data_IF_853679024791
#
_entry.id   IF_853679024791
#
_cell.length_a   1.000
_cell.length_b   1.000
_cell.length_c   1.000
_cell.angle_alpha   90.00
_cell.angle_beta   90.00
_cell.angle_gamma   90.00
#
_symmetry.space_group_name_H-M   'P 1'
#
loop_
_entity.id
_entity.type
_entity.pdbx_description
1 polymer ?
#
# COMPACT_ATOMS: atom_id res chain seq x y z
N UNK A 1 -79.26 -32.49 -59.95
CA UNK A 1 -77.60 -33.07 -59.52
C UNK A 1 -77.25 -32.00 -59.00
N UNK A 2 -77.25 -32.06 -57.80
CA UNK A 2 -76.27 -31.34 -56.58
C UNK A 2 -75.16 -31.97 -55.79
N UNK A 3 -73.64 -31.71 -56.19
CA UNK A 3 -72.64 -31.90 -55.60
C UNK A 3 -72.52 -30.80 -54.57
N UNK A 4 -72.56 -31.95 -53.33
CA UNK A 4 -72.14 -31.96 -51.58
C UNK A 4 -70.54 -31.43 -51.91
N UNK A 5 -69.96 -30.06 -51.66
CA UNK A 5 -68.39 -30.09 -51.29
C UNK A 5 -68.13 -30.25 -49.54
N UNK A 6 -67.59 -31.28 -49.47
CA UNK A 6 -67.36 -31.47 -47.39
C UNK A 6 -66.20 -30.25 -47.35
N UNK A 7 -66.07 -29.73 -46.44
CA UNK A 7 -64.93 -28.77 -45.73
C UNK A 7 -64.31 -29.28 -44.98
N UNK A 8 -63.24 -29.61 -44.81
CA UNK A 8 -62.13 -30.23 -44.02
C UNK A 8 -61.74 -29.00 -43.10
N UNK A 9 -61.89 -28.43 -42.06
CA UNK A 9 -61.23 -27.62 -40.84
C UNK A 9 -60.39 -28.26 -40.32
N UNK A 10 -59.15 -27.80 -40.77
CA UNK A 10 -57.43 -28.21 -40.04
C UNK A 10 -57.18 -27.16 -38.89
N UNK A 11 -57.04 -27.75 -37.66
CA UNK A 11 -56.82 -27.58 -36.33
C UNK A 11 -55.80 -27.47 -36.52
N UNK A 12 -54.70 -26.23 -36.73
CA UNK A 12 -53.53 -25.83 -36.54
C UNK A 12 -53.37 -25.39 -35.14
N UNK A 13 -52.66 -26.59 -34.45
CA UNK A 13 -52.09 -26.51 -32.97
C UNK A 13 -50.96 -25.69 -33.03
N UNK A 14 -51.22 -24.39 -32.45
CA UNK A 14 -49.72 -23.57 -32.21
C UNK A 14 -48.95 -23.69 -31.15
N UNK A 15 -47.67 -25.12 -30.60
CA UNK A 15 -47.11 -25.05 -29.88
C UNK A 15 -46.40 -23.74 -30.06
N UNK A 16 -46.81 -22.84 -29.17
CA UNK A 16 -45.72 -21.99 -28.21
C UNK A 16 -44.20 -22.35 -27.59
N UNK A 17 -42.89 -22.32 -28.35
CA UNK A 17 -42.03 -22.29 -28.01
C UNK A 17 -41.28 -21.81 -26.28
N UNK A 18 -41.78 -22.32 -24.88
CA UNK A 18 -41.60 -22.01 -23.81
C UNK A 18 -40.08 -22.25 -23.24
N UNK A 19 -39.38 -22.54 -24.21
CA UNK A 19 -38.00 -22.77 -23.76
C UNK A 19 -36.71 -22.02 -24.11
N UNK A 20 -37.38 -19.96 -23.70
CA UNK A 20 -36.35 -19.26 -24.50
C UNK A 20 -35.71 -18.47 -23.25
N UNK A 21 -36.39 -18.47 -21.94
CA UNK A 21 -35.86 -17.80 -21.12
C UNK A 21 -35.47 -17.94 -19.89
N UNK A 22 -34.64 -19.94 -19.83
CA UNK A 22 -34.13 -20.30 -18.85
C UNK A 22 -32.25 -19.97 -19.49
N UNK A 23 -32.08 -20.22 -20.53
CA UNK A 23 -30.68 -20.08 -21.02
C UNK A 23 -30.20 -18.59 -21.02
N UNK A 24 -30.77 -17.27 -20.86
CA UNK A 24 -30.33 -15.99 -20.85
C UNK A 24 -30.01 -15.70 -19.61
N UNK A 25 -30.62 -16.51 -18.06
CA UNK A 25 -30.36 -16.30 -17.28
C UNK A 25 -28.75 -17.08 -16.62
N UNK A 26 -28.09 -17.43 -17.47
CA UNK A 26 -26.95 -18.18 -17.40
C UNK A 26 -25.13 -17.07 -18.13
N UNK A 27 -25.45 -15.88 -18.10
CA UNK A 27 -24.88 -14.94 -19.21
C UNK A 27 -24.14 -14.03 -18.53
N UNK A 28 -24.60 -13.59 -16.93
CA UNK A 28 -24.51 -12.46 -16.39
C UNK A 28 -23.49 -13.01 -15.14
N UNK A 29 -22.59 -12.19 -14.31
CA UNK A 29 -22.04 -12.87 -12.90
C UNK A 29 -23.23 -12.03 -11.70
N UNK A 30 -23.09 -13.10 -10.92
CA UNK A 30 -23.66 -12.57 -9.77
C UNK A 30 -23.21 -12.11 -8.65
N UNK A 31 -23.90 -12.16 -7.53
CA UNK A 31 -23.51 -11.54 -6.26
C UNK A 31 -22.48 -12.63 -5.49
N UNK A 32 -23.70 -13.84 -5.24
CA UNK A 32 -23.47 -15.20 -4.90
C UNK A 32 -22.44 -15.66 -5.17
N UNK A 33 -22.23 -15.88 -6.57
CA UNK A 33 -20.87 -16.60 -7.71
C UNK A 33 -19.55 -16.17 -7.75
N UNK A 34 -19.25 -14.55 -8.42
CA UNK A 34 -18.13 -14.13 -8.85
C UNK A 34 -18.29 -12.65 -7.58
N UNK A 35 -19.16 -12.16 -7.55
CA UNK A 35 -19.11 -10.67 -7.15
C UNK A 35 -18.15 -10.76 -5.66
N UNK A 36 -19.13 -11.60 -5.15
CA UNK A 36 -19.04 -11.74 -3.69
C UNK A 36 -17.46 -12.36 -3.15
N UNK A 37 -16.44 -13.31 -3.64
CA UNK A 37 -15.49 -13.02 -3.80
C UNK A 37 -14.34 -12.13 -4.23
N UNK A 38 -14.68 -11.49 -4.84
CA UNK A 38 -14.03 -10.27 -5.68
C UNK A 38 -13.99 -9.11 -4.40
N UNK A 39 -15.26 -8.97 -3.88
CA UNK A 39 -15.19 -7.96 -2.60
C UNK A 39 -14.36 -8.30 -1.74
N UNK A 40 -14.63 -9.40 -1.20
CA UNK A 40 -13.78 -10.58 0.07
C UNK A 40 -12.35 -10.33 -0.25
N UNK A 41 -11.95 -10.72 -1.29
CA UNK A 41 -10.08 -10.44 -1.53
C UNK A 41 -9.78 -9.30 -1.72
N UNK A 42 -10.36 -8.23 -2.54
CA UNK A 42 -10.08 -6.44 -2.76
C UNK A 42 -10.86 -5.37 -1.71
N UNK A 43 -11.48 -5.33 -1.22
CA UNK A 43 -12.55 -4.74 -0.81
C UNK A 43 -12.55 -4.92 0.54
N UNK A 44 -13.04 -5.75 1.27
CA UNK A 44 -13.40 -5.91 2.57
C UNK A 44 -12.13 -5.60 3.60
N UNK A 45 -10.82 -5.69 3.10
CA UNK A 45 -9.78 -5.38 4.15
C UNK A 45 -9.97 -3.87 4.62
N UNK A 46 -10.55 -3.03 3.59
CA UNK A 46 -10.63 -1.98 4.60
C UNK A 46 -12.35 -1.58 4.42
N UNK A 47 -13.05 -2.03 3.76
CA UNK A 47 -14.51 -1.82 3.75
C UNK A 47 -15.49 -2.78 5.22
N UNK A 48 -14.88 -3.16 5.99
CA UNK A 48 -15.60 -3.75 7.40
C UNK A 48 -16.11 -2.41 8.52
N UNK A 49 -16.78 -2.89 9.61
CA UNK A 49 -17.22 -2.62 10.35
C UNK A 49 -16.13 -2.14 11.04
N UNK A 50 -15.56 -0.84 11.27
CA UNK A 50 -14.72 -0.19 12.34
C UNK A 50 -13.30 -0.24 11.72
N UNK A 51 -13.39 -0.24 10.20
CA UNK A 51 -11.85 0.03 9.35
C UNK A 51 -11.98 1.19 8.66
N UNK A 52 -10.82 1.55 7.93
CA UNK A 52 -10.72 2.76 7.64
C UNK A 52 -11.69 3.14 5.98
N UNK A 53 -12.41 2.40 6.05
CA UNK A 53 -13.74 2.29 4.86
C UNK A 53 -14.60 2.81 5.12
N UNK A 54 -15.14 3.85 4.76
CA UNK A 54 -16.69 4.98 5.14
C UNK A 54 -17.72 4.04 4.95
N UNK A 55 -17.79 2.75 4.35
CA UNK A 55 -18.75 1.39 4.22
C UNK A 55 -18.54 0.60 4.41
N UNK A 56 -19.53 -0.40 4.94
CA UNK A 56 -19.17 -2.09 4.86
C UNK A 56 -19.21 -2.37 3.55
N UNK A 57 -18.57 -3.47 3.33
CA UNK A 57 -19.10 -4.73 1.99
C UNK A 57 -19.10 -5.91 2.69
N UNK A 58 -19.55 -6.00 4.15
CA UNK A 58 -19.70 -7.99 4.36
C UNK A 58 -20.97 -8.42 3.83
N UNK A 59 -21.56 -8.30 3.27
CA UNK A 59 -22.72 -8.66 2.71
C UNK A 59 -23.56 -7.82 1.67
N UNK A 60 -24.33 -8.31 0.93
CA UNK A 60 -25.03 -8.04 -0.22
C UNK A 60 -25.81 -7.00 -0.22
N UNK A 61 -26.62 -6.74 0.99
CA UNK A 61 -27.47 -5.67 1.36
C UNK A 61 -26.39 -4.89 1.58
N UNK A 62 -25.17 -4.84 2.02
CA UNK A 62 -24.50 -3.15 2.15
C UNK A 62 -23.33 -2.99 0.77
N UNK A 63 -23.44 -3.47 0.19
CA UNK A 63 -22.74 -3.71 -1.52
C UNK A 63 -23.57 -3.03 -2.54
N UNK A 64 -25.20 -3.93 -2.41
CA UNK A 64 -25.91 -3.40 -3.76
C UNK A 64 -26.29 -2.05 -3.75
N UNK A 65 -26.38 -1.12 -2.26
CA UNK A 65 -26.38 0.47 -3.05
C UNK A 65 -25.50 1.27 -3.37
N UNK A 66 -24.70 0.73 -3.23
CA UNK A 66 -22.79 1.10 -3.73
C UNK A 66 -22.95 0.93 -5.11
N UNK A 67 -23.51 -0.47 -5.33
CA UNK A 67 -22.85 -1.01 -7.11
C UNK A 67 -22.22 0.04 -7.91
N UNK A 68 -23.34 1.02 -8.66
CA UNK A 68 -22.95 1.80 -9.51
C UNK A 68 -21.28 2.77 -9.12
N UNK A 69 -21.71 3.69 -8.04
CA UNK A 69 -20.29 3.71 -6.77
C UNK A 69 -18.80 2.76 -7.52
N UNK A 70 -19.43 1.73 -6.82
CA UNK A 70 -18.14 0.93 -6.73
C UNK A 70 -17.75 0.54 -8.13
N UNK A 71 -19.13 0.00 -9.87
CA UNK A 71 -18.12 0.22 -10.95
C UNK A 71 -17.68 1.48 -11.21
N UNK A 72 -17.90 2.33 -11.16
CA UNK A 72 -17.27 3.75 -11.48
C UNK A 72 -15.48 3.89 -11.10
N UNK A 73 -15.42 3.52 -9.41
CA UNK A 73 -14.63 3.53 -8.92
C UNK A 73 -13.20 2.32 -9.28
N UNK A 74 -13.96 1.44 -9.90
CA UNK A 74 -13.01 0.32 -10.01
C UNK A 74 -12.77 0.48 -11.60
N UNK A 75 -13.67 0.67 -12.71
CA UNK A 75 -13.48 1.25 -13.97
C UNK A 75 -12.37 2.00 -14.00
N UNK A 76 -12.11 3.06 -12.93
CA UNK A 76 -11.10 4.22 -13.45
C UNK A 76 -9.90 3.77 -12.33
N UNK A 77 -9.66 2.25 -11.82
CA UNK A 77 -8.67 2.12 -10.81
C UNK A 77 -8.49 3.25 -9.81
N UNK A 78 -9.30 3.82 -9.42
CA UNK A 78 -9.52 4.21 -7.97
C UNK A 78 -9.67 3.48 -6.78
N UNK A 79 -9.97 2.21 -7.22
CA UNK A 79 -10.72 1.19 -6.05
C UNK A 79 -10.15 -0.55 -6.61
N UNK A 80 -9.52 -1.03 -6.03
CA UNK A 80 -8.84 -0.66 -4.37
C UNK A 80 -7.51 0.68 -4.81
N UNK A 81 -7.08 1.46 -3.49
CA UNK A 81 -6.22 2.39 -3.89
C UNK A 81 -5.14 1.46 -4.13
N UNK A 82 -4.29 1.98 -5.22
CA UNK A 82 -2.90 1.15 -5.78
C UNK A 82 -2.24 2.06 -7.11
N UNK A 83 -0.97 2.80 -6.62
CA UNK A 83 -0.74 4.02 -7.27
C UNK A 83 0.63 3.40 -8.26
N UNK A 84 1.04 2.59 -8.23
CA UNK A 84 2.02 1.92 -8.89
C UNK A 84 1.26 1.30 -10.37
N UNK A 85 2.37 1.63 -11.27
CA UNK A 85 1.98 1.66 -12.55
C UNK A 85 2.25 0.43 -13.33
N UNK A 86 0.99 -0.65 -14.00
CA UNK A 86 1.72 -1.77 -14.22
C UNK A 86 2.46 -2.63 -15.44
N UNK A 87 2.75 -1.16 -16.24
CA UNK A 87 3.61 -1.60 -16.95
C UNK A 87 4.91 -1.11 -17.20
N UNK A 88 5.54 -0.24 -16.01
CA UNK A 88 6.69 0.36 -15.49
C UNK A 88 7.45 -0.09 -14.89
N UNK A 89 8.67 -0.29 -14.49
CA UNK A 89 9.35 -1.15 -13.85
C UNK A 89 9.45 -2.32 -13.42
N UNK A 90 9.92 -2.53 -11.66
CA UNK A 90 9.69 -4.11 -11.26
C UNK A 90 8.29 -4.32 -10.80
N UNK A 91 7.72 -5.38 -12.26
CA UNK A 91 5.93 -5.51 -11.05
C UNK A 91 6.09 -6.71 -10.06
N UNK A 92 6.82 -7.47 -9.73
CA UNK A 92 7.11 -8.28 -8.76
C UNK A 92 6.79 -7.79 -7.30
N UNK A 93 5.91 -7.58 -6.53
CA UNK A 93 5.37 -6.90 -5.42
C UNK A 93 4.78 -7.47 -4.70
N UNK A 94 5.40 -7.63 -3.40
CA UNK A 94 4.34 -8.39 -2.67
C UNK A 94 3.27 -7.36 -2.16
N UNK A 95 1.87 -7.87 -1.78
CA UNK A 95 0.85 -7.65 -1.27
C UNK A 95 0.00 -6.20 -2.74
N UNK A 96 0.31 -6.93 -3.51
CA UNK A 96 -0.21 -6.00 -4.91
C UNK A 96 -1.61 -6.02 -5.14
N UNK A 97 -2.13 -5.44 -4.48
CA UNK A 97 -4.03 -4.79 -4.10
C UNK A 97 -4.43 -4.30 -5.36
N UNK A 98 -3.81 -4.52 -6.70
CA UNK A 98 -4.54 -4.22 -8.49
C UNK A 98 -5.48 -5.11 -8.57
N UNK A 99 -6.19 -5.01 -8.96
CA UNK A 99 -7.16 -5.75 -9.90
C UNK A 99 -7.21 -6.40 -11.19
N UNK A 100 -7.45 -7.38 -11.11
CA UNK A 100 -7.42 -8.20 -13.28
C UNK A 100 -8.45 -7.18 -13.39
N UNK A 101 -7.92 -7.66 -14.99
CA UNK A 101 -9.19 -7.25 -15.72
C UNK A 101 -10.25 -7.75 -15.79
N UNK A 102 -10.10 -8.90 -15.01
CA UNK A 102 -11.52 -9.97 -15.47
C UNK A 102 -12.05 -9.56 -14.05
N UNK A 103 -11.38 -9.53 -12.95
CA UNK A 103 -12.24 -9.37 -11.96
C UNK A 103 -13.15 -7.46 -12.40
N UNK A 104 -12.67 -6.61 -12.71
CA UNK A 104 -13.06 -5.24 -12.86
C UNK A 104 -14.39 -5.33 -13.99
N UNK A 105 -13.89 -6.41 -15.13
CA UNK A 105 -15.17 -6.51 -16.20
C UNK A 105 -16.14 -7.31 -15.27
N UNK A 106 -15.61 -8.41 -14.94
CA UNK A 106 -16.83 -8.88 -13.87
C UNK A 106 -17.93 -7.90 -13.11
N UNK A 107 -17.07 -6.87 -11.85
CA UNK A 107 -18.13 -6.14 -11.25
C UNK A 107 -18.52 -4.97 -12.24
N UNK A 108 -18.27 -4.25 -13.87
CA UNK A 108 -18.86 -3.87 -14.79
C UNK A 108 -20.18 -4.32 -15.41
N UNK A 109 -19.59 -5.75 -15.64
CA UNK A 109 -21.19 -6.42 -15.74
C UNK A 109 -21.99 -6.94 -14.82
N UNK A 110 -21.59 -7.03 -13.94
CA UNK A 110 -22.62 -7.35 -12.75
C UNK A 110 -23.72 -6.45 -12.45
N UNK A 111 -23.17 -5.22 -12.43
CA UNK A 111 -23.93 -3.81 -12.41
C UNK A 111 -24.68 -3.34 -13.06
N UNK A 112 -24.27 -3.95 -14.63
CA UNK A 112 -24.68 -3.04 -16.14
C UNK A 112 -25.42 -4.21 -15.66
N UNK A 113 -25.97 -5.24 -15.59
CA UNK A 113 -27.05 -6.89 -15.62
C UNK A 113 -28.32 -6.44 -14.17
N UNK A 114 -28.01 -4.94 -13.68
CA UNK A 114 -28.74 -4.73 -12.31
C UNK A 114 -28.46 -5.64 -11.02
N UNK A 115 -27.32 -5.43 -10.72
CA UNK A 115 -26.59 -6.43 -9.74
C UNK A 115 -27.80 -7.52 -8.98
N UNK A 116 -27.37 -8.73 -10.22
CA UNK A 116 -28.34 -9.27 -9.59
C UNK A 116 -27.74 -10.33 -8.30
N UNK A 117 -28.32 -11.13 -7.01
CA UNK A 117 -28.46 -11.52 -5.83
C UNK A 117 -27.58 -13.05 -6.52
N UNK A 118 -28.15 -13.84 -6.79
CA UNK A 118 -27.58 -15.21 -7.68
C UNK A 118 -28.42 -16.22 -6.54
N UNK A 119 -27.61 -17.35 -6.71
CA UNK A 119 -28.41 -18.59 -5.86
C UNK A 119 -27.56 -18.55 -4.41
N UNK A 120 -28.30 -18.51 -3.30
CA UNK A 120 -27.51 -18.12 -1.84
C UNK A 120 -26.50 -19.44 -1.75
N UNK A 121 -26.78 -20.35 -2.33
CA UNK A 121 -25.65 -22.07 -2.11
C UNK A 121 -24.69 -21.10 -2.39
N UNK A 122 -23.94 -20.61 -3.65
CA UNK A 122 -22.71 -20.14 -4.22
C UNK A 122 -22.04 -19.12 -3.20
N UNK A 123 -22.77 -18.68 -2.34
CA UNK A 123 -21.85 -18.12 -1.66
C UNK A 123 -20.67 -18.24 -1.09
N UNK A 124 -19.51 -17.48 -0.91
CA UNK A 124 -18.01 -18.23 -0.21
C UNK A 124 -18.49 -17.83 1.36
N UNK A 125 -17.49 -18.62 2.12
CA UNK A 125 -17.39 -18.62 3.36
C UNK A 125 -17.35 -16.43 4.09
N UNK A 126 -18.12 -16.45 5.02
CA UNK A 126 -16.82 -15.09 5.22
C UNK A 126 -15.98 -15.23 6.10
N UNK A 127 -14.84 -14.11 5.61
CA UNK A 127 -14.01 -13.55 5.74
C UNK A 127 -13.72 -13.66 6.99
N UNK A 128 -12.93 -13.72 7.66
CA UNK A 128 -12.64 -13.22 9.36
C UNK A 128 -11.68 -12.09 8.90
N UNK A 129 -11.49 -11.09 9.65
CA UNK A 129 -10.52 -9.93 9.59
C UNK A 129 -10.14 -9.90 10.89
N UNK A 130 -8.95 -9.84 11.44
CA UNK A 130 -8.55 -8.80 12.98
C UNK A 130 -9.76 -7.66 13.21
N UNK A 131 -9.84 -7.43 14.88
CA UNK A 131 -10.64 -6.48 14.92
C UNK A 131 -9.24 -5.47 14.53
N UNK A 132 -10.41 -3.77 14.55
CA UNK A 132 -9.17 -2.99 14.14
C UNK A 132 -8.19 -2.14 15.49
N UNK A 133 -7.84 -3.26 16.61
CA UNK A 133 -7.25 -2.85 17.35
C UNK A 133 -6.79 -4.49 17.98
N UNK A 134 -6.58 -5.02 16.94
CA UNK A 134 -5.83 -6.45 16.68
C UNK A 134 -4.31 -5.92 15.93
N UNK A 135 -3.10 -6.79 16.29
CA UNK A 135 -2.13 -6.77 15.13
C UNK A 135 -2.38 -7.05 13.93
N UNK A 136 -2.18 -6.83 12.96
CA UNK A 136 -2.13 -7.58 11.41
C UNK A 136 -1.33 -8.15 11.06
N UNK A 137 -0.25 -8.52 11.50
CA UNK A 137 0.94 -9.23 11.93
C UNK A 137 0.21 -10.57 12.80
N UNK A 138 -0.14 -10.56 14.09
CA UNK A 138 -0.64 -11.44 14.34
C UNK A 138 -1.01 -12.98 14.16
N UNK A 139 -2.42 -12.44 13.11
CA UNK A 139 -2.70 -13.68 12.73
C UNK A 139 -1.43 -14.53 11.43
N UNK A 140 -0.46 -14.57 11.27
CA UNK A 140 1.15 -15.03 10.83
C UNK A 140 2.03 -14.96 11.73
N UNK A 141 2.71 -14.08 12.62
CA UNK A 141 3.38 -14.18 13.79
C UNK A 141 3.19 -13.91 14.72
N UNK A 142 1.90 -14.26 15.35
CA UNK A 142 1.77 -14.26 16.81
C UNK A 142 1.61 -12.75 17.12
N UNK A 143 1.38 -12.84 18.61
CA UNK A 143 1.38 -11.53 19.59
C UNK A 143 2.79 -11.05 19.35
N UNK A 144 3.19 -9.58 19.33
CA UNK A 144 4.98 -9.02 19.02
C UNK A 144 5.34 -9.50 20.61
N UNK A 145 6.59 -9.85 20.29
CA UNK A 145 7.52 -9.87 21.68
C UNK A 145 7.70 -8.84 22.39
N UNK A 146 7.57 -7.40 22.11
CA UNK A 146 7.60 -6.35 22.52
C UNK A 146 6.22 -5.34 22.29
N UNK A 147 6.02 -4.45 22.97
CA UNK A 147 5.72 -2.92 22.77
C UNK A 147 5.92 -1.78 22.92
N UNK A 148 6.09 -0.56 22.36
CA UNK A 148 5.80 0.25 22.78
C UNK A 148 5.11 1.55 22.46
N UNK A 149 4.59 1.71 23.59
CA UNK A 149 3.62 2.87 23.54
C UNK A 149 3.76 4.31 23.60
N UNK A 150 2.94 5.27 23.07
CA UNK A 150 3.59 7.11 22.79
C UNK A 150 3.12 7.35 24.30
N UNK A 151 3.40 8.18 24.88
CA UNK A 151 2.50 9.20 26.16
C UNK A 151 1.04 9.06 25.45
N UNK A 152 0.39 9.49 26.81
CA UNK A 152 -0.81 9.90 25.97
C UNK A 152 -1.15 11.04 25.53
N UNK A 153 -2.35 11.28 24.83
CA UNK A 153 -2.55 12.63 24.39
C UNK A 153 -4.18 12.78 23.97
N UNK A 154 -4.64 13.54 24.63
CA UNK A 154 -5.82 14.21 24.17
C UNK A 154 -6.35 14.29 22.58
N UNK A 155 -7.13 14.10 22.51
CA UNK A 155 -7.05 14.49 20.88
C UNK A 155 -8.37 15.02 20.80
N UNK A 156 -8.51 16.59 19.93
CA UNK A 156 -9.69 16.95 20.04
C UNK A 156 -10.54 16.89 19.17
N UNK A 157 -11.98 17.18 19.07
CA UNK A 157 -12.80 17.07 18.06
C UNK A 157 -12.55 17.87 16.91
N UNK A 158 -12.00 19.32 17.27
CA UNK A 158 -11.96 19.78 16.41
C UNK A 158 -10.38 21.03 16.18
N UNK A 159 -9.91 21.01 14.88
CA UNK A 159 -9.09 21.92 15.33
C UNK A 159 -7.85 21.90 13.97
N UNK A 160 -7.05 22.74 14.02
CA UNK A 160 -6.03 22.05 12.86
C UNK A 160 -4.75 21.08 12.80
N UNK A 161 -4.76 20.55 12.06
CA UNK A 161 -3.38 19.42 11.67
C UNK A 161 -2.93 19.62 13.38
N UNK A 162 -2.41 18.74 14.15
CA UNK A 162 -1.93 18.72 15.26
C UNK A 162 -0.60 17.35 14.99
N UNK A 163 0.67 18.06 15.60
CA UNK A 163 1.84 17.35 15.79
C UNK A 163 2.06 16.96 17.45
N UNK A 164 1.85 15.81 17.84
CA UNK A 164 2.27 15.33 18.91
C UNK A 164 3.80 14.56 18.56
N UNK A 165 4.58 14.86 19.48
CA UNK A 165 6.04 14.25 19.53
C UNK A 165 6.62 14.08 20.55
N UNK A 166 6.15 13.45 21.36
CA UNK A 166 6.26 12.38 22.44
C UNK A 166 7.78 11.71 22.54
N UNK A 167 8.90 11.67 23.53
CA UNK A 167 9.78 10.47 23.67
C UNK A 167 9.45 9.35 24.75
N UNK A 168 9.81 8.61 24.43
CA UNK A 168 9.41 7.09 25.75
C UNK A 168 10.71 6.78 25.58
N UNK A 169 10.80 6.15 26.71
CA UNK A 169 11.96 4.95 26.85
C UNK A 169 11.35 3.36 25.80
N UNK A 170 12.71 3.20 25.13
CA UNK A 170 11.68 2.01 24.19
C UNK A 170 11.69 0.51 25.00
N UNK A 171 12.26 0.52 26.09
CA UNK A 171 12.15 -0.50 27.22
C UNK A 171 12.99 -1.89 26.25
N UNK A 172 14.11 -1.31 25.55
CA UNK A 172 14.98 -2.57 24.74
C UNK A 172 16.56 -2.73 25.83
N UNK A 173 16.30 -3.84 26.47
CA UNK A 173 17.67 -3.88 27.35
C UNK A 173 18.89 -4.42 26.29
N UNK A 174 18.51 -5.09 24.91
CA UNK A 174 19.30 -5.89 24.68
C UNK A 174 19.24 -5.58 22.95
N UNK A 175 20.56 -5.09 22.36
CA UNK A 175 20.17 -5.12 20.66
C UNK A 175 19.86 -6.15 19.98
N UNK A 176 18.92 -6.34 19.08
CA UNK A 176 18.60 -7.46 18.51
C UNK A 176 17.97 -7.13 16.58
N UNK A 177 18.18 -7.86 15.84
CA UNK A 177 17.58 -8.07 14.45
C UNK A 177 15.94 -8.45 14.91
N UNK A 178 15.21 -7.19 14.19
CA UNK A 178 14.01 -7.52 14.32
C UNK A 178 13.29 -8.57 13.09
N UNK A 179 12.14 -9.04 12.73
CA UNK A 179 11.49 -9.97 12.01
C UNK A 179 10.52 -9.16 11.36
N UNK A 180 9.63 -8.64 12.23
CA UNK A 180 8.75 -7.49 11.72
C UNK A 180 8.30 -6.42 13.05
N UNK A 181 7.69 -5.19 12.36
CA UNK A 181 7.65 -4.28 13.20
C UNK A 181 5.82 -3.52 12.85
N UNK A 182 4.91 -3.33 13.42
CA UNK A 182 3.54 -2.73 13.15
C UNK A 182 3.75 -1.28 14.07
N UNK A 183 3.19 -0.39 12.97
CA UNK A 183 2.93 0.92 13.99
C UNK A 183 1.13 0.51 14.00
N UNK A 184 0.45 1.27 15.49
CA UNK A 184 -1.32 1.24 14.81
C UNK A 184 -1.49 2.24 16.25
N UNK A 185 -2.67 3.30 15.47
CA UNK A 185 -3.67 3.90 16.43
C UNK A 185 -4.20 2.93 17.37
N UNK A 186 -4.93 3.86 18.61
CA UNK A 186 -6.18 3.17 19.02
C UNK A 186 -7.39 3.04 18.36
N UNK A 187 -7.67 2.18 17.97
CA UNK A 187 -9.34 1.82 17.75
C UNK A 187 -10.37 3.52 17.71
N UNK A 188 -10.48 3.73 18.93
CA UNK A 188 -11.42 5.58 18.83
C UNK A 188 -10.19 6.44 18.06
N UNK A 189 -9.01 6.53 17.65
CA UNK A 189 -7.96 7.34 17.09
C UNK A 189 -8.25 7.00 15.44
N UNK A 190 -8.20 5.64 15.20
CA UNK A 190 -7.86 5.16 14.16
C UNK A 190 -8.36 6.58 12.66
N UNK A 191 -9.15 6.94 12.99
CA UNK A 191 -10.28 8.12 12.02
C UNK A 191 -8.91 9.47 11.73
N UNK A 192 -9.08 9.52 13.30
CA UNK A 192 -7.79 10.92 13.00
C UNK A 192 -6.46 10.91 13.43
N UNK A 193 -5.92 9.49 13.31
CA UNK A 193 -4.50 9.45 13.31
C UNK A 193 -4.24 9.72 11.84
N UNK A 194 -3.65 10.54 11.24
CA UNK A 194 -3.25 10.57 9.70
C UNK A 194 -2.05 9.83 9.30
N UNK A 195 -0.54 9.60 10.11
CA UNK A 195 0.39 9.03 10.47
C UNK A 195 0.78 9.51 11.28
N UNK A 196 1.64 8.14 11.94
CA UNK A 196 2.54 8.31 13.04
C UNK A 196 4.02 7.50 12.73
N UNK A 197 4.53 8.20 12.94
CA UNK A 197 6.06 8.25 12.68
C UNK A 197 7.00 7.52 14.18
N UNK A 198 7.99 7.07 14.10
CA UNK A 198 8.67 6.89 14.92
C UNK A 198 10.07 6.49 14.54
N UNK A 199 10.99 7.19 15.27
CA UNK A 199 12.82 6.70 15.45
C UNK A 199 13.20 6.79 16.50
N UNK A 200 14.51 6.25 16.35
CA UNK A 200 15.08 5.72 17.73
C UNK A 200 16.19 7.06 18.20
N UNK A 201 15.91 6.96 19.45
CA UNK A 201 17.34 8.50 20.07
C UNK A 201 18.27 7.27 20.66
N UNK A 202 19.16 7.50 20.49
CA UNK A 202 20.62 6.85 21.00
C UNK A 202 21.28 7.35 20.94
N UNK A 203 22.20 7.31 22.44
CA UNK A 203 23.11 8.04 23.21
C UNK A 203 24.79 8.28 22.33
N UNK A 204 25.16 9.04 21.99
CA UNK A 204 26.32 9.38 21.46
C UNK A 204 27.38 8.95 22.32
N UNK A 205 28.65 8.51 21.40
CA UNK A 205 30.06 8.67 22.35
C UNK A 205 29.93 9.69 23.82
N UNK A 206 29.77 11.35 23.61
CA UNK A 206 29.82 12.16 24.50
C UNK A 206 28.19 12.00 25.37
N UNK A 207 27.65 10.81 25.15
CA UNK A 207 26.35 10.53 26.26
C UNK A 207 25.18 11.73 25.87
N UNK A 208 25.09 12.17 24.91
CA UNK A 208 24.23 12.96 24.21
C UNK A 208 23.27 11.77 23.27
N UNK A 209 21.92 12.55 23.67
CA UNK A 209 21.13 12.37 23.03
C UNK A 209 20.88 12.71 21.49
N UNK A 210 21.09 11.94 20.32
CA UNK A 210 21.23 11.98 18.93
C UNK A 210 20.41 11.41 18.30
N UNK A 211 19.40 11.55 16.60
CA UNK A 211 18.82 10.98 16.43
C UNK A 211 19.11 9.62 15.44
N UNK A 212 18.96 8.52 16.36
CA UNK A 212 19.29 6.68 15.17
C UNK A 212 18.16 6.72 13.90
N UNK A 213 18.09 5.12 13.83
CA UNK A 213 17.69 4.91 12.86
C UNK A 213 16.06 5.14 13.05
N UNK A 214 15.19 4.94 11.75
CA UNK A 214 13.84 5.23 12.18
C UNK A 214 13.18 4.02 12.13
N UNK A 215 12.15 3.27 13.22
CA UNK A 215 11.70 2.32 13.53
C UNK A 215 10.67 1.86 12.57
N UNK A 216 9.64 2.36 12.59
CA UNK A 216 8.39 2.27 12.18
C UNK A 216 7.19 3.39 11.67
N UNK A 217 6.77 3.41 10.96
CA UNK A 217 5.56 4.18 10.36
C UNK A 217 3.85 3.56 10.71
N UNK A 218 3.00 4.33 11.18
CA UNK A 218 2.00 4.15 10.77
C UNK A 218 1.36 5.11 9.53
N UNK A 219 0.35 4.60 8.47
CA UNK A 219 -0.13 5.18 7.22
C UNK A 219 -0.73 4.63 6.78
N UNK A 220 -2.27 5.53 6.78
CA UNK A 220 -3.55 5.17 6.02
C UNK A 220 -3.27 4.25 5.17
N UNK A 221 -3.20 2.61 4.99
CA UNK A 221 -3.17 1.77 3.62
C UNK A 221 -1.90 0.93 4.13
N UNK A 222 -1.13 1.42 5.71
CA UNK A 222 -0.17 0.77 5.94
C UNK A 222 0.04 -0.54 6.47
N UNK A 223 -0.23 -1.98 6.54
CA UNK A 223 -0.06 -3.34 7.27
C UNK A 223 1.12 -3.85 8.62
N UNK A 224 1.86 -3.08 8.22
CA UNK A 224 2.96 -3.35 9.26
C UNK A 224 4.39 -3.82 8.16
N UNK A 225 5.31 -3.81 8.62
CA UNK A 225 6.34 -4.32 7.87
C UNK A 225 7.30 -5.49 8.04
N UNK A 226 7.50 -6.55 7.63
CA UNK A 226 8.09 -7.39 7.53
C UNK A 226 9.70 -7.38 7.45
N UNK A 227 10.72 -8.01 7.72
CA UNK A 227 12.03 -7.37 7.12
C UNK A 227 12.02 -8.68 5.91
N UNK A 228 12.61 -8.40 5.10
CA UNK A 228 13.39 -9.32 4.18
C UNK A 228 14.13 -10.42 4.83
N UNK A 229 14.03 -11.38 3.87
CA UNK A 229 14.94 -12.44 4.40
C UNK A 229 16.33 -12.25 3.95
N UNK A 230 16.98 -12.65 4.81
CA UNK A 230 18.52 -12.25 4.79
C UNK A 230 19.21 -10.69 5.16
N UNK A 231 17.64 -10.41 5.78
CA UNK A 231 18.40 -8.80 6.40
C UNK A 231 17.99 -8.39 7.71
N UNK A 232 18.61 -7.76 7.81
CA UNK A 232 18.84 -7.17 10.07
C UNK A 232 18.03 -5.88 10.21
N UNK A 233 17.11 -5.56 10.56
CA UNK A 233 17.00 -4.32 10.59
C UNK A 233 17.08 -4.38 12.21
N UNK A 234 18.14 -3.50 13.15
CA UNK A 234 18.69 -3.73 14.61
C UNK A 234 18.06 -2.60 15.43
N UNK A 235 17.20 -2.87 15.95
CA UNK A 235 16.67 -2.53 17.19
C UNK A 235 17.85 -1.94 18.24
N UNK A 236 18.28 -0.83 18.69
CA UNK A 236 19.33 -0.44 19.83
C UNK A 236 18.87 -0.53 21.03
N UNK A 237 19.69 -1.11 22.23
CA UNK A 237 19.26 -1.46 23.46
C UNK A 237 19.74 0.05 24.40
N UNK A 238 18.89 -0.03 25.23
CA UNK A 238 18.55 1.60 26.11
C UNK A 238 18.47 2.61 25.33
N UNK A 239 17.57 2.51 24.33
CA UNK A 239 17.47 3.89 23.63
C UNK A 239 16.45 4.04 23.86
N UNK A 240 15.81 5.41 23.23
CA UNK A 240 14.25 5.86 23.19
C UNK A 240 13.74 5.98 22.05
N UNK A 241 12.51 6.39 21.94
CA UNK A 241 12.14 6.36 20.90
C UNK A 241 11.04 7.48 20.57
N UNK A 242 11.29 8.67 19.87
CA UNK A 242 11.01 9.51 19.50
C UNK A 242 9.27 9.14 18.56
N UNK A 243 8.64 10.41 18.80
CA UNK A 243 7.71 9.94 17.88
C UNK A 243 7.29 11.24 17.11
N UNK A 244 6.57 11.00 16.11
CA UNK A 244 6.03 12.19 15.66
C UNK A 244 4.69 11.89 14.56
N UNK A 245 3.48 12.29 15.57
CA UNK A 245 2.04 11.57 15.54
C UNK A 245 1.31 12.31 14.93
N UNK A 246 0.52 12.96 13.60
CA UNK A 246 -0.14 13.54 13.01
C UNK A 246 -1.15 13.30 13.20
N UNK A 247 -2.16 14.12 13.81
CA UNK A 247 -3.63 14.07 14.07
C UNK A 247 -4.25 15.13 13.41
N UNK A 248 -5.51 14.19 12.75
CA UNK A 248 -6.57 15.35 11.65
C UNK A 248 -7.50 15.28 12.70
N UNK A 249 -8.10 15.75 13.36
CA UNK A 249 -9.78 16.26 14.14
C UNK A 249 -10.56 15.25 13.50
N UNK A 250 -11.58 14.59 13.49
CA UNK A 250 -12.20 14.06 12.63
C UNK A 250 -13.80 14.29 12.73
N UNK A 251 -14.05 15.45 14.01
CA UNK A 251 -15.46 15.28 14.86
C UNK A 251 -15.64 14.33 16.44
N UNK A 252 -14.61 14.10 16.07
CA UNK A 252 -14.72 13.24 17.68
C UNK A 252 -13.43 13.61 18.31
N UNK A 253 -13.79 13.58 20.15
CA UNK A 253 -12.34 13.66 20.89
C UNK A 253 -12.36 12.60 21.30
N UNK A 254 -11.20 12.10 21.39
CA UNK A 254 -10.59 10.97 21.78
C UNK A 254 -9.41 11.22 23.25
N UNK A 255 -10.08 11.13 24.55
CA UNK A 255 -9.11 11.29 25.36
C UNK A 255 -8.36 10.17 25.75
N UNK A 256 -7.28 10.69 25.85
CA UNK A 256 -6.23 9.51 26.65
C UNK A 256 -5.32 8.25 25.31
N UNK A 257 -5.72 8.97 24.03
CA UNK A 257 -5.24 8.51 23.18
C UNK A 257 -3.77 8.15 22.97
N UNK A 258 -2.80 6.63 22.51
CA UNK A 258 -1.68 6.42 22.68
C UNK A 258 -1.92 5.09 21.66
N UNK A 259 -0.28 5.78 20.57
CA UNK A 259 -0.09 5.01 19.41
C UNK A 259 0.70 3.61 19.78
N UNK A 260 1.30 2.75 19.66
CA UNK A 260 1.10 1.79 20.02
C UNK A 260 2.10 1.10 18.91
N UNK A 261 3.25 0.68 19.27
CA UNK A 261 4.39 -0.31 17.83
C UNK A 261 4.35 -1.58 18.78
N UNK A 262 4.35 -2.99 17.87
CA UNK A 262 4.75 -4.18 18.14
C UNK A 262 5.83 -4.37 17.54
N UNK A 263 7.05 -5.41 18.25
CA UNK A 263 8.00 -5.49 17.20
C UNK A 263 8.16 -7.36 17.70
N UNK A 264 8.76 -7.79 16.44
CA UNK A 264 8.74 -9.68 16.46
C UNK A 264 10.50 -9.18 16.56
N UNK A 265 10.34 -10.17 17.35
CA UNK A 265 12.31 -10.45 16.94
C UNK A 265 12.43 -12.11 16.54
N UNK A 266 13.83 -12.34 15.83
CA UNK A 266 13.49 -13.74 15.50
C UNK A 266 14.23 -14.62 16.91
N UNK A 267 13.44 -15.87 16.67
CA UNK A 267 13.39 -16.82 17.56
C UNK A 267 14.47 -17.38 17.42
N UNK A 268 14.52 -18.96 18.32
CA UNK A 268 15.81 -19.72 18.16
C UNK A 268 15.24 -21.18 17.12
N UNK A 269 14.40 -21.00 16.43
CA UNK A 269 13.54 -22.02 15.59
C UNK A 269 13.82 -21.43 14.70
N UNK A 270 13.65 -20.25 14.14
CA UNK A 270 14.20 -19.32 12.65
C UNK A 270 15.51 -19.80 12.31
N UNK A 271 14.95 -19.82 11.00
CA UNK A 271 16.64 -19.98 9.92
C UNK A 271 17.77 -18.78 10.04
N UNK A 272 17.28 -18.11 10.76
CA UNK A 272 18.18 -16.56 10.80
C UNK A 272 19.48 -16.46 11.45
N UNK A 273 20.75 -16.80 10.51
CA UNK A 273 21.79 -16.44 11.26
C UNK A 273 22.16 -14.74 10.80
N UNK A 274 22.54 -13.76 12.08
CA UNK A 274 22.67 -12.71 12.20
C UNK A 274 23.94 -12.20 12.17
N UNK A 275 24.91 -13.56 11.67
CA UNK A 275 25.95 -12.94 11.34
C UNK A 275 26.51 -12.94 9.89
N UNK A 276 25.46 -13.77 9.00
CA UNK A 276 25.40 -13.67 7.51
C UNK A 276 24.06 -12.93 7.21
N UNK A 277 23.59 -12.29 7.70
CA UNK A 277 22.57 -11.02 7.41
C UNK A 277 22.93 -9.56 6.84
N UNK A 278 22.38 -9.10 5.94
CA UNK A 278 22.76 -8.02 5.55
C UNK A 278 21.95 -6.77 6.52
N UNK A 279 23.06 -5.75 6.76
CA UNK A 279 22.20 -4.57 7.56
C UNK A 279 21.61 -4.14 7.10
N UNK A 280 20.17 -3.50 7.32
CA UNK A 280 18.76 -2.71 6.49
C UNK A 280 18.73 -1.42 7.26
N UNK A 281 18.68 -0.75 6.64
CA UNK A 281 18.06 0.76 7.11
C UNK A 281 16.63 1.03 6.45
N UNK A 282 15.75 1.34 7.11
CA UNK A 282 14.68 2.59 7.08
C UNK A 282 15.09 4.15 6.61
N UNK A 283 15.33 4.61 5.48
CA UNK A 283 15.73 5.54 5.15
C UNK A 283 14.62 6.66 4.17
N UNK A 284 14.19 7.72 5.09
CA UNK A 284 13.22 8.37 4.74
C UNK A 284 13.17 9.90 4.12
N UNK A 285 14.52 9.60 3.93
CA UNK A 285 15.05 11.21 2.82
C UNK A 285 16.03 10.76 1.97
N UNK A 286 14.64 10.10 0.73
CA UNK A 286 15.70 10.29 -0.87
C UNK A 286 14.67 11.72 -1.35
N UNK A 287 15.23 12.74 -0.59
CA UNK A 287 14.30 13.84 -1.41
C UNK A 287 14.66 14.40 -2.24
N UNK A 288 13.75 14.64 -3.64
CA UNK A 288 13.69 14.56 -4.74
C UNK A 288 14.08 16.69 -5.17
N UNK A 289 14.44 17.43 -3.64
CA UNK A 289 14.68 18.66 -3.83
C UNK A 289 14.83 19.35 -2.54
N UNK A 290 16.09 19.68 -2.45
CA UNK A 290 16.66 20.09 -0.59
C UNK A 290 16.01 21.24 0.02
N UNK A 291 14.23 21.27 -0.03
CA UNK A 291 13.35 22.20 0.80
C UNK A 291 13.35 23.55 0.17
N UNK A 292 13.70 23.57 -0.77
CA UNK A 292 13.67 25.23 -1.65
C UNK A 292 12.94 25.41 -2.76
N UNK A 293 11.87 24.54 -2.97
CA UNK A 293 11.20 24.24 -4.19
C UNK A 293 9.97 25.28 -3.98
N UNK A 294 9.35 26.07 -4.74
CA UNK A 294 8.30 26.61 -4.99
C UNK A 294 6.92 26.34 -6.54
N UNK A 295 6.29 25.99 -6.44
CA UNK A 295 5.42 25.60 -6.80
C UNK A 295 4.42 26.80 -7.46
N UNK A 296 4.66 27.16 -8.51
CA UNK A 296 3.58 28.30 -8.72
C UNK A 296 2.56 28.50 -8.90
N UNK A 297 1.64 29.33 -8.74
CA UNK A 297 -0.13 29.28 -8.87
C UNK A 297 -0.46 28.64 -10.32
N UNK A 298 -1.12 28.47 -10.76
CA UNK A 298 -1.52 27.73 -11.97
C UNK A 298 -0.69 26.82 -12.78
N UNK A 299 0.60 26.70 -12.20
CA UNK A 299 1.48 25.74 -12.54
C UNK A 299 1.62 24.36 -12.19
N UNK A 300 2.83 24.26 -13.07
CA UNK A 300 3.22 22.29 -12.80
C UNK A 300 4.93 22.44 -12.07
N UNK A 301 5.62 21.47 -11.57
CA UNK A 301 6.68 21.41 -11.05
C UNK A 301 7.31 20.25 -10.83
N UNK A 302 8.47 19.72 -11.71
CA UNK A 302 9.09 18.62 -11.57
C UNK A 302 10.76 18.89 -10.54
N UNK A 303 10.75 18.03 -9.62
CA UNK A 303 11.69 17.76 -8.74
C UNK A 303 12.67 16.93 -9.06
N UNK A 304 14.36 17.39 -8.70
CA UNK A 304 14.67 15.51 -9.37
C UNK A 304 15.50 15.49 -7.26
N UNK A 305 16.23 13.98 -7.10
CA UNK A 305 16.90 13.97 -6.18
C UNK A 305 17.90 12.54 -6.12
N UNK A 306 19.05 12.81 -6.01
CA UNK A 306 20.35 12.11 -6.26
C UNK A 306 20.78 11.31 -4.85
N UNK A 307 20.99 9.68 -5.20
CA UNK A 307 21.93 9.63 -4.53
C UNK A 307 22.38 8.14 -4.72
N UNK A 308 23.90 8.20 -4.10
CA UNK A 308 24.82 7.40 -4.90
C UNK A 308 25.64 6.29 -3.43
N UNK A 309 25.86 5.17 -3.35
CA UNK A 309 26.40 4.35 -2.75
C UNK A 309 28.04 3.92 -3.54
N UNK A 310 28.55 3.97 -2.33
CA UNK A 310 30.28 3.54 -2.35
C UNK A 310 30.32 1.89 -2.30
N UNK A 311 29.20 1.55 -1.41
CA UNK A 311 29.39 0.40 -1.68
C UNK A 311 27.72 -0.67 -2.62
N UNK A 312 27.38 -1.87 -2.84
CA UNK A 312 26.41 -2.08 -3.26
C UNK A 312 25.42 -2.29 -2.39
N UNK A 313 24.13 -1.73 -2.90
CA UNK A 313 22.69 -2.14 -1.85
C UNK A 313 21.75 -2.49 -2.42
N UNK A 314 20.89 -3.37 -1.96
CA UNK A 314 19.72 -3.98 -2.35
C UNK A 314 18.27 -3.27 -1.82
N UNK A 315 17.52 -2.56 -2.74
CA UNK A 315 16.57 -1.95 -2.15
C UNK A 315 15.16 -3.32 -2.17
N UNK A 316 14.82 -2.97 -0.75
CA UNK A 316 13.76 -4.04 -0.10
C UNK A 316 12.10 -3.36 -0.66
N UNK A 317 12.08 -1.79 -0.22
CA UNK A 317 10.81 -1.53 -0.61
C UNK A 317 10.51 -0.04 -0.71
N UNK A 318 9.85 0.61 -1.84
CA UNK A 318 9.84 2.27 -1.72
C UNK A 318 8.61 2.67 -1.96
N UNK A 319 8.52 3.93 -1.12
CA UNK A 319 7.57 4.36 -0.36
C UNK A 319 7.30 6.00 -1.12
N UNK A 320 6.31 6.03 -2.36
CA UNK A 320 6.47 7.50 -2.94
C UNK A 320 5.47 8.85 -1.34
N UNK A 321 5.79 9.73 -1.27
CA UNK A 321 5.49 10.63 -0.60
C UNK A 321 5.38 12.10 -0.83
N UNK A 322 4.60 12.75 -1.42
CA UNK A 322 4.22 14.14 -1.56
C UNK A 322 2.86 14.27 -0.90
N UNK A 323 2.58 15.85 -0.57
CA UNK A 323 1.16 16.34 -0.50
C UNK A 323 0.07 16.42 -1.83
N UNK A 324 -0.51 17.48 -1.04
CA UNK A 324 -1.90 17.37 -2.24
C UNK A 324 -1.80 17.99 -3.53
N UNK A 325 -0.25 18.61 -4.02
CA UNK A 325 -0.04 18.81 -5.26
C UNK A 325 0.76 17.76 -5.88
N UNK A 326 0.88 16.75 -5.36
CA UNK A 326 1.49 15.50 -5.80
C UNK A 326 1.08 15.14 -6.48
N UNK A 327 1.42 14.58 -8.14
CA UNK A 327 0.64 13.64 -8.38
C UNK A 327 1.15 12.65 -9.44
N UNK A 328 2.75 12.48 -9.07
CA UNK A 328 3.15 11.34 -9.79
C UNK A 328 4.99 11.43 -9.42
N UNK A 329 5.11 10.01 -8.82
CA UNK A 329 6.90 9.54 -8.59
C UNK A 329 7.55 8.72 -9.02
N UNK A 330 8.71 8.71 -9.35
CA UNK A 330 9.70 7.69 -9.86
C UNK A 330 10.87 7.83 -9.19
N UNK A 331 11.15 5.82 -8.95
CA UNK A 331 12.49 5.87 -8.62
C UNK A 331 12.87 5.24 -10.18
N UNK A 332 14.38 5.56 -10.48
CA UNK A 332 15.36 5.36 -11.46
C UNK A 332 16.83 4.89 -10.72
N UNK A 333 17.79 4.04 -11.22
CA UNK A 333 18.88 3.82 -11.42
C UNK A 333 19.90 4.33 -13.09
N UNK A 334 20.73 5.11 -12.05
CA UNK A 334 22.06 5.38 -13.81
C UNK A 334 23.01 4.50 -13.07
N UNK A 335 23.43 4.07 -14.35
CA UNK A 335 24.35 3.22 -14.35
C UNK A 335 25.95 4.25 -15.08
N UNK A 336 26.78 4.64 -14.50
CA UNK A 336 27.77 5.14 -15.00
C UNK A 336 28.45 4.87 -15.89
N UNK A 337 28.98 3.50 -15.19
CA UNK A 337 29.60 2.74 -16.74
C UNK A 337 29.26 2.29 -17.93
N UNK A 338 27.71 2.12 -17.92
CA UNK A 338 27.06 2.16 -19.72
C UNK A 338 26.11 3.44 -19.86
N UNK A 339 25.98 4.59 -19.05
CA UNK A 339 25.01 5.41 -19.39
C UNK A 339 23.71 5.22 -19.48
N UNK A 340 23.30 4.29 -19.20
CA UNK A 340 22.25 3.73 -19.48
C UNK A 340 21.38 4.30 -17.55
N UNK A 341 19.93 4.79 -17.91
CA UNK A 341 19.23 5.39 -17.02
C UNK A 341 18.09 3.88 -17.01
N UNK A 342 17.35 3.16 -15.95
CA UNK A 342 16.89 2.69 -15.49
C UNK A 342 15.26 2.94 -14.89
N UNK A 343 14.42 2.69 -15.43
CA UNK A 343 13.14 3.32 -14.43
C UNK A 343 13.13 2.00 -13.65
N UNK A 344 13.26 1.89 -11.73
CA UNK A 344 12.90 0.58 -11.18
C UNK A 344 11.55 0.91 -10.63
N UNK A 345 10.40 1.61 -10.33
CA UNK A 345 9.28 1.60 -9.63
C UNK A 345 8.43 2.99 -10.19
N UNK A 346 7.42 3.23 -10.23
CA UNK A 346 6.64 4.69 -11.09
C UNK A 346 5.01 4.09 -10.45
N UNK A 347 4.92 5.65 -10.03
CA UNK A 347 3.68 5.82 -9.87
C UNK A 347 2.72 7.11 -10.57
N UNK A 348 2.30 6.66 -11.82
CA UNK A 348 1.82 8.38 -12.44
C UNK A 348 0.14 8.55 -11.80
N UNK A 349 -0.47 8.02 -11.25
CA UNK A 349 -1.53 8.88 -10.29
C UNK A 349 -1.66 8.38 -9.06
N UNK A 350 -0.44 9.69 -8.54
CA UNK A 350 -0.37 9.32 -7.39
C UNK A 350 -1.16 10.13 -6.58
N UNK A 351 -1.58 9.91 -5.23
CA UNK A 351 -2.67 10.89 -4.53
C UNK A 351 -1.88 10.50 -3.14
N UNK A 352 -2.10 12.44 -2.06
CA UNK A 352 -1.99 11.72 -1.01
C UNK A 352 -2.64 11.66 0.14
N UNK A 353 -4.09 10.65 -0.51
CA UNK A 353 -5.13 9.94 0.35
C UNK A 353 -4.52 8.49 0.58
N UNK A 354 -3.34 7.79 0.45
CA UNK A 354 -3.02 6.91 0.44
C UNK A 354 -1.45 6.85 0.13
N UNK A 355 -0.72 6.22 1.25
CA UNK A 355 0.59 6.12 1.48
C UNK A 355 1.20 4.57 1.25
N UNK A 356 1.11 4.25 0.33
CA UNK A 356 1.84 2.54 -0.11
C UNK A 356 2.62 2.50 0.23
N UNK A 357 3.25 1.59 0.76
CA UNK A 357 4.66 0.89 1.01
C UNK A 357 4.87 0.03 0.06
N UNK A 358 4.93 0.19 -1.68
CA UNK A 358 5.77 -1.58 -2.34
C UNK A 358 6.78 -2.07 -2.15
N UNK A 359 6.61 -3.16 -1.43
CA UNK A 359 8.03 -4.22 -1.20
C UNK A 359 7.98 -5.21 -2.23
N UNK A 360 9.25 -4.97 -2.63
CA UNK A 360 9.37 -6.36 -3.95
C UNK A 360 9.35 -7.85 -3.23
N UNK A 361 9.19 -8.98 -4.46
CA UNK A 361 8.95 -10.39 -3.94
C UNK A 361 10.68 -10.39 -3.68
N UNK A 362 10.82 -11.15 -2.67
CA UNK A 362 12.17 -11.92 -3.08
C UNK A 362 12.88 -12.56 -4.52
N UNK A 363 14.09 -11.94 -4.61
CA UNK A 363 14.74 -12.80 -5.29
C UNK A 363 14.49 -11.26 -6.63
N UNK A 364 13.46 -10.42 -6.58
CA UNK A 364 12.99 -8.90 -7.67
C UNK A 364 13.56 -7.71 -6.76
N UNK A 365 14.07 -8.10 -6.02
CA UNK A 365 14.18 -6.24 -5.28
C UNK A 365 15.66 -6.04 -6.08
N UNK A 366 15.69 -5.12 -6.05
CA UNK A 366 16.66 -3.91 -7.33
C UNK A 366 18.26 -3.89 -6.37
N UNK A 367 18.73 -4.48 -7.44
CA UNK A 367 20.46 -5.08 -6.84
C UNK A 367 20.96 -3.71 -7.44
N UNK A 368 21.69 -2.68 -6.47
CA UNK A 368 22.43 -1.95 -7.17
C UNK A 368 23.65 -1.55 -6.67
N UNK A 369 24.69 -1.43 -7.94
CA UNK A 369 25.99 -1.70 -7.81
C UNK A 369 26.72 -0.73 -7.10
N UNK A 370 27.83 -0.38 -6.88
CA UNK A 370 28.65 0.59 -5.64
C UNK A 370 28.89 1.61 -7.16
N UNK A 371 28.72 3.17 -6.89
CA UNK A 371 28.39 3.85 -7.37
C UNK A 371 27.75 4.29 -8.69
N UNK A 372 26.43 3.37 -8.84
CA UNK A 372 25.38 3.90 -9.05
C UNK A 372 24.51 4.75 -8.52
N UNK A 373 23.73 5.99 -9.50
CA UNK A 373 22.93 6.44 -9.14
C UNK A 373 21.51 6.75 -8.57
N UNK A 374 21.05 6.43 -7.80
CA UNK A 374 19.32 6.46 -7.41
C UNK A 374 18.72 7.53 -7.92
N UNK A 375 18.39 7.71 -8.70
CA UNK A 375 17.40 8.81 -8.80
C UNK A 375 15.89 9.08 -8.60
N UNK A 376 15.42 9.88 -7.88
CA UNK A 376 13.79 10.40 -7.44
C UNK A 376 13.30 11.44 -8.40
N UNK A 377 12.18 11.01 -8.89
CA UNK A 377 11.81 12.60 -9.80
C UNK A 377 10.32 12.05 -9.12
N UNK A 378 9.85 13.84 -8.68
CA UNK A 378 8.40 13.70 -8.01
C UNK A 378 7.87 14.94 -9.15
N UNK A 379 6.88 14.81 -9.50
CA UNK A 379 5.51 15.91 -10.44
C UNK A 379 4.70 16.25 -9.34
N UNK A 380 4.42 17.53 -9.52
CA UNK A 380 3.39 18.38 -9.33
C UNK A 380 2.45 19.28 -9.76
N UNK A 381 1.34 19.12 -9.81
CA UNK A 381 0.04 20.07 -10.51
C UNK A 381 -1.05 20.79 -9.30
N UNK A 382 -0.20 22.14 -9.30
CA UNK A 382 -0.85 23.06 -8.22
C UNK A 382 -2.12 23.76 -9.38
N UNK A 383 -2.40 23.24 -10.59
CA UNK A 383 -3.81 23.87 -11.27
C UNK A 383 -4.89 23.24 -10.85
N UNK A 384 -6.13 24.24 -11.72
CA UNK A 384 -7.79 23.56 -11.60
C UNK A 384 -7.52 22.43 -11.93
N UNK A 385 -6.82 21.11 -12.31
CA UNK A 385 -6.94 20.14 -13.00
C UNK A 385 -6.84 18.92 -12.02
N UNK A 386 -6.30 19.22 -10.89
CA UNK A 386 -5.65 18.77 -9.77
C UNK A 386 -7.58 18.52 -8.76
N UNK A 387 -8.17 17.59 -8.90
CA UNK A 387 -9.20 17.46 -7.72
C UNK A 387 -8.53 17.39 -6.51
N UNK A 388 -7.26 17.27 -5.68
CA UNK A 388 -6.88 17.42 -4.97
C UNK A 388 -6.33 19.06 -4.50
N UNK A 389 -6.06 19.68 -4.84
CA UNK A 389 -5.59 20.86 -4.57
C UNK A 389 -6.75 22.00 -4.37
N UNK A 390 -6.37 22.56 -2.72
CA UNK A 390 -7.23 23.32 -2.61
C UNK A 390 -7.43 24.68 -2.97
N UNK A 391 -6.19 25.11 -3.46
CA UNK A 391 -6.10 26.32 -3.90
C UNK A 391 -4.85 27.17 -4.81
N UNK A 392 -5.38 27.16 -6.36
CA UNK A 392 -4.78 27.02 -7.54
C UNK A 392 -4.02 28.33 -7.64
N UNK A 393 -4.46 29.36 -6.57
CA UNK A 393 -4.14 30.40 -6.47
C UNK A 393 -2.75 30.90 -6.04
N UNK A 394 -2.43 29.87 -4.89
CA UNK A 394 -1.46 30.76 -4.32
C UNK A 394 0.03 29.78 -4.91
N UNK A 395 0.69 30.43 -4.39
CA UNK A 395 2.15 29.42 -4.44
C UNK A 395 2.34 28.77 -3.22
N UNK A 396 2.83 27.86 -3.12
CA UNK A 396 2.94 26.43 -2.39
C UNK A 396 4.63 25.90 -2.64
N UNK A 397 5.24 26.24 -1.03
CA UNK A 397 6.53 25.82 -0.58
C UNK A 397 6.51 24.08 -0.01
N UNK A 398 7.82 24.03 0.35
CA UNK A 398 8.04 22.96 1.17
C UNK A 398 7.65 23.36 3.01
N UNK A 399 7.29 21.99 3.39
CA UNK A 399 6.84 22.07 4.69
C UNK A 399 5.99 21.52 5.13
N UNK A 400 5.46 21.12 6.02
CA UNK A 400 5.29 19.96 6.86
C UNK A 400 3.37 19.75 6.94
N UNK A 401 2.98 20.86 7.12
CA UNK A 401 1.41 21.02 6.58
C UNK A 401 1.24 20.35 5.31
N UNK A 402 0.06 19.66 5.15
CA UNK A 402 -1.15 18.67 4.46
C UNK A 402 -1.32 20.25 3.27
N UNK A 403 -0.81 21.31 3.79
CA UNK A 403 -1.42 22.78 2.51
C UNK A 403 0.06 23.07 1.85
N UNK A 404 0.97 22.66 2.66
CA UNK A 404 2.67 23.29 1.96
C UNK A 404 2.51 21.74 0.80
N UNK A 405 3.90 21.29 0.94
CA UNK A 405 4.40 20.14 -0.06
C UNK A 405 5.74 19.77 0.65
N UNK A 406 5.71 18.51 0.02
CA UNK A 406 6.91 17.52 0.52
C UNK A 406 7.52 16.49 -1.03
N UNK A 407 8.15 15.98 -0.47
CA UNK A 407 9.40 15.69 -2.12
C UNK A 407 10.00 14.53 -1.68
N UNK A 408 9.87 13.69 -1.01
CA UNK A 408 10.89 12.77 -0.59
C UNK A 408 10.08 11.03 -1.00
N UNK A 409 10.99 9.95 -1.09
CA UNK A 409 10.43 8.41 -0.70
C UNK A 409 10.61 8.08 0.49
N UNK A 410 10.21 6.73 0.98
CA UNK A 410 11.08 5.90 2.08
C UNK A 410 11.51 4.82 1.30
N UNK A 411 12.69 4.31 1.61
CA UNK A 411 13.07 3.27 0.76
C UNK A 411 13.88 2.55 2.12
N UNK A 412 13.62 1.27 2.08
CA UNK A 412 14.07 0.25 3.09
C UNK A 412 15.53 -0.21 1.72
N UNK A 413 16.55 -0.45 2.55
CA UNK A 413 17.80 -0.90 2.00
C UNK A 413 18.87 -1.44 2.49
N UNK A 414 18.92 -2.55 1.82
CA UNK A 414 19.73 -3.63 2.53
C UNK A 414 21.16 -3.29 1.89
N UNK A 415 22.55 -3.28 2.71
CA UNK A 415 23.71 -3.00 2.38
C UNK A 415 24.28 -4.26 2.50
N UNK A 416 24.93 -4.63 1.24
CA UNK A 416 25.63 -5.82 0.77
C UNK A 416 27.04 -5.29 0.42
N UNK A 417 28.13 -6.43 0.71
CA UNK A 417 29.13 -6.68 0.50
C UNK A 417 29.45 -6.73 -1.03
N UNK A 418 30.61 -6.67 -1.63
CA UNK A 418 30.61 -6.84 -3.05
C UNK A 418 30.57 -8.28 -3.58
N UNK A 419 30.87 -9.28 -2.52
CA UNK A 419 31.39 -10.76 -2.92
C UNK A 419 29.41 -11.43 -2.54
N UNK A 420 28.77 -10.63 -1.95
CA UNK A 420 27.43 -11.58 -1.88
C UNK A 420 26.48 -10.27 -3.02
N UNK A 421 26.75 -8.83 -3.22
CA UNK A 421 26.00 -8.44 -4.59
C UNK A 421 26.07 -9.14 -5.57
N UNK A 422 27.37 -9.70 -5.92
CA UNK A 422 28.13 -10.86 -7.04
C UNK A 422 27.54 -12.17 -7.27
N UNK A 423 27.07 -12.74 -5.72
CA UNK A 423 25.95 -14.20 -5.77
C UNK A 423 25.06 -13.54 -6.25
N UNK A 424 24.31 -12.83 -5.30
CA UNK A 424 22.77 -12.16 -5.61
C UNK A 424 22.43 -12.00 -7.08
N UNK A 425 23.27 -11.39 -8.00
CA UNK A 425 23.08 -11.33 -9.45
C UNK A 425 23.42 -12.51 -10.35
N UNK A 426 24.07 -13.61 -9.79
CA UNK A 426 24.77 -15.19 -10.07
C UNK A 426 23.30 -15.10 -10.13
N UNK A 427 22.30 -15.62 -8.84
CA UNK A 427 21.78 -16.46 -8.45
C UNK A 427 20.21 -15.89 -9.89
N UNK A 428 20.13 -14.61 -9.85
CA UNK A 428 19.26 -13.86 -11.04
C UNK A 428 18.99 -14.32 -12.07
N UNK A 429 20.27 -13.92 -12.62
CA UNK A 429 21.15 -14.49 -14.08
C UNK A 429 20.02 -15.67 -14.05
N UNK A 430 20.64 -16.59 -13.06
CA UNK A 430 20.29 -18.09 -13.51
C UNK A 430 18.89 -18.52 -13.31
N UNK A 431 18.13 -18.24 -12.70
CA UNK A 431 16.88 -17.88 -12.28
C UNK A 431 15.78 -17.26 -13.81
N UNK A 432 16.56 -16.10 -14.27
CA UNK A 432 16.13 -15.56 -15.58
C UNK A 432 16.57 -16.48 -16.73
N UNK A 433 17.48 -17.43 -16.61
CA UNK A 433 18.10 -18.00 -18.01
C UNK A 433 17.25 -19.57 -17.65
N UNK A 434 16.36 -19.73 -16.81
CA UNK A 434 15.43 -20.81 -16.50
C UNK A 434 14.12 -21.01 -16.81
N UNK A 435 13.58 -19.70 -16.64
CA UNK A 435 12.44 -19.08 -17.10
C UNK A 435 12.49 -19.14 -18.61
N UNK A 436 13.09 -18.76 -19.20
CA UNK A 436 13.47 -18.51 -20.84
C UNK A 436 13.41 -19.97 -21.64
N UNK A 437 14.29 -20.55 -20.53
CA UNK A 437 14.40 -22.33 -20.62
C UNK A 437 12.86 -22.98 -20.88
N UNK A 438 12.52 -22.62 -20.14
CA UNK A 438 11.13 -23.69 -19.70
C UNK A 438 9.44 -22.93 -20.63
N UNK A 439 9.91 -21.81 -21.19
CA UNK A 439 8.89 -21.46 -21.69
C UNK A 439 8.77 -21.99 -23.57
N UNK A 440 9.51 -22.77 -23.86
CA UNK A 440 9.54 -23.25 -24.71
C UNK A 440 9.05 -24.86 -24.95
N UNK A 441 7.92 -25.35 -24.10
CA UNK A 441 6.63 -26.46 -24.30
C UNK A 441 5.30 -26.65 -24.43
#
# INVERSE_FOLDING_TARGET
>A
MVSKKVLSAILASALFPALSSAREAAEHPTYANEVSRIIQDNCQVCHQPGSIGPMSFTSYEEVRPWAPLIQMRVAAREMPPYHYDDDVGIQHLKNDWRMSEEDINTIVNWVNAGSPFGNPEDLPQPKQFPAVDDWRLAGELGEPDHTIKSEAWDVPAQGQDLWWKPIVDSGIDESRCIKAVETRPSAAAIGSTHHANSHFKVLNENGEWVNGDRLSEFAIGKLGEKVPEGACRRVPANSKVEWEIHYFPDGNAVPDDQVTIGIWYYDEEDDFVEEESYPQDLRAYFLTAGGDYMIPPHGTLMTQGFRSFDHPVRIDSWQPHMHLRGVAMSMEVFYPETGRTEVLSQASNWTSAWNHSHTYEEGFQPLIPAGATIILRAWYDNTENNPMNPDPDQWVGAGQRTTDEMSHAWIAISHLEQEDYEELVAERKARDNRSVAGGSD
#
